data_IF_056586044284
#
_entry.id   IF_056586044284
#
_cell.length_a   1.000
_cell.length_b   1.000
_cell.length_c   1.000
_cell.angle_alpha   90.00
_cell.angle_beta   90.00
_cell.angle_gamma   90.00
#
_symmetry.space_group_name_H-M   'P 1'
#
loop_
_entity.id
_entity.type
_entity.pdbx_description
1 polymer ?
#
# COMPACT_ATOMS: atom_id res chain seq x y z
N UNK A 1 1.16 -27.83 35.46
CA UNK A 1 2.18 -27.19 34.73
C UNK A 1 1.64 -27.11 33.15
N UNK A 2 2.10 -28.01 32.96
CA UNK A 2 1.43 -27.80 31.21
C UNK A 2 -0.02 -27.26 30.46
N UNK A 3 -0.68 -27.74 31.48
CA UNK A 3 -1.86 -26.74 31.11
C UNK A 3 -2.07 -25.07 31.41
N UNK A 4 -1.11 -24.54 32.29
CA UNK A 4 -1.15 -23.38 32.31
C UNK A 4 -0.24 -22.99 31.06
N UNK A 5 0.65 -23.35 30.70
CA UNK A 5 1.57 -22.85 29.75
C UNK A 5 0.54 -22.75 28.53
N UNK A 6 -0.37 -23.91 28.07
CA UNK A 6 -1.50 -23.73 27.13
C UNK A 6 -2.42 -22.51 27.72
N UNK A 7 -3.02 -22.34 28.79
CA UNK A 7 -3.46 -21.35 29.09
C UNK A 7 -2.99 -19.85 28.38
N UNK A 8 -1.52 -19.80 28.58
CA UNK A 8 -0.71 -18.63 28.26
C UNK A 8 -0.63 -18.69 26.81
N UNK A 9 -0.60 -19.75 25.89
CA UNK A 9 -0.52 -19.74 24.69
C UNK A 9 -1.99 -18.81 23.74
N UNK A 10 -3.17 -19.37 24.72
CA UNK A 10 -4.54 -18.93 24.59
C UNK A 10 -4.37 -17.67 24.95
N UNK A 11 -3.54 -16.92 25.53
CA UNK A 11 -4.12 -15.33 25.76
C UNK A 11 -3.26 -14.76 24.99
N UNK A 12 -2.30 -15.32 24.45
CA UNK A 12 -0.95 -14.56 23.15
C UNK A 12 -1.76 -14.81 22.51
N UNK A 13 -2.69 -15.45 21.86
CA UNK A 13 -3.30 -15.79 20.31
C UNK A 13 -4.65 -14.39 20.45
N UNK A 14 -5.01 -13.87 21.66
CA UNK A 14 -6.12 -13.12 21.88
C UNK A 14 -5.40 -11.89 21.70
N UNK A 15 -4.12 -11.65 21.58
CA UNK A 15 -3.78 -10.50 22.08
C UNK A 15 -3.04 -10.42 20.26
N UNK A 16 -2.87 -11.28 19.43
CA UNK A 16 -1.83 -11.13 18.11
C UNK A 16 -3.78 -11.13 17.59
N UNK A 17 -4.70 -11.35 17.71
CA UNK A 17 -5.97 -10.92 16.76
C UNK A 17 -6.08 -9.46 17.42
N UNK A 18 -5.99 -9.17 18.48
CA UNK A 18 -6.11 -7.85 18.75
C UNK A 18 -5.02 -6.94 17.94
N UNK A 19 -4.12 -7.03 17.98
CA UNK A 19 -2.90 -6.16 17.64
C UNK A 19 -3.52 -6.41 15.54
N UNK A 20 -4.72 -7.40 15.65
CA UNK A 20 -4.64 -7.45 14.36
C UNK A 20 -5.63 -6.38 14.22
N UNK A 21 -6.08 -5.59 14.62
CA UNK A 21 -6.55 -4.44 15.29
C UNK A 21 -6.72 -3.67 14.04
N UNK A 22 -5.41 -3.39 14.10
CA UNK A 22 -4.49 -1.81 13.07
C UNK A 22 -5.48 -2.50 11.82
N UNK A 23 -5.90 -3.90 11.34
CA UNK A 23 -6.81 -3.99 10.11
C UNK A 23 -7.87 -3.06 10.18
N UNK A 24 -8.22 -2.73 11.43
CA UNK A 24 -9.42 -1.79 10.90
C UNK A 24 -9.17 -0.60 10.29
N UNK A 25 -7.86 -0.07 9.83
CA UNK A 25 -7.23 0.78 8.93
C UNK A 25 -8.10 0.33 7.62
N UNK A 26 -8.19 -0.79 7.02
CA UNK A 26 -8.85 -1.32 6.01
C UNK A 26 -10.32 -1.37 6.25
N UNK A 27 -10.69 -1.63 7.64
CA UNK A 27 -12.42 -0.97 7.15
C UNK A 27 -12.77 0.71 7.26
N UNK A 28 -11.50 0.77 7.88
CA UNK A 28 -11.70 2.64 7.66
C UNK A 28 -11.68 2.91 6.35
N UNK A 29 -10.66 2.35 5.46
CA UNK A 29 -10.61 2.27 3.98
C UNK A 29 -12.37 2.15 3.29
N UNK A 30 -12.80 1.52 3.59
CA UNK A 30 -14.26 1.95 3.12
C UNK A 30 -15.11 3.21 3.02
N UNK A 31 -14.77 4.42 4.02
CA UNK A 31 -15.62 5.30 4.03
C UNK A 31 -13.99 6.36 3.71
N UNK A 32 -13.19 6.04 3.12
CA UNK A 32 -12.08 6.94 3.19
C UNK A 32 -12.25 7.47 1.63
N UNK A 33 -12.20 9.20 2.04
CA UNK A 33 -12.18 9.82 0.35
C UNK A 33 -10.83 9.43 -0.23
N UNK A 34 -11.29 9.79 -1.57
CA UNK A 34 -10.42 9.82 -3.09
C UNK A 34 -9.69 10.34 -2.52
N UNK A 35 -9.79 11.73 -1.75
CA UNK A 35 -8.22 12.37 -1.65
C UNK A 35 -7.03 11.82 -0.58
N UNK A 36 -8.01 10.89 0.59
CA UNK A 36 -7.39 10.45 1.33
C UNK A 36 -6.10 8.83 0.15
N UNK A 37 -6.68 8.18 -0.68
CA UNK A 37 -6.17 7.24 -1.28
C UNK A 37 -5.47 7.72 -2.58
N UNK A 38 -5.67 9.40 -2.81
CA UNK A 38 -4.53 9.40 -3.62
C UNK A 38 -3.52 10.17 -2.84
N UNK A 39 -3.52 10.33 -1.72
CA UNK A 39 -1.80 10.74 -0.71
C UNK A 39 -1.54 9.63 -0.76
N UNK A 40 -2.45 8.29 -0.49
CA UNK A 40 -1.79 7.11 -0.65
C UNK A 40 -0.71 6.74 -1.69
N UNK A 41 -1.42 7.30 -2.60
CA UNK A 41 -0.49 6.79 -3.73
C UNK A 41 0.48 7.70 -4.19
N UNK A 42 0.70 8.65 -3.57
CA UNK A 42 1.67 9.95 -3.68
C UNK A 42 2.76 9.44 -2.61
N UNK A 43 2.23 8.54 -1.15
CA UNK A 43 3.54 7.88 -0.85
C UNK A 43 4.20 7.29 -1.11
N UNK A 44 3.27 6.44 -1.71
CA UNK A 44 4.07 4.91 -2.88
C UNK A 44 4.83 5.36 -3.65
N UNK A 45 4.38 6.26 -4.32
CA UNK A 45 5.25 7.48 -5.81
C UNK A 45 6.45 7.51 -4.67
N UNK A 46 6.26 7.93 -3.83
CA UNK A 46 7.68 8.82 -3.21
C UNK A 46 9.08 7.97 -2.55
N UNK A 47 8.01 6.82 -2.22
CA UNK A 47 8.63 5.36 -1.39
C UNK A 47 9.44 5.18 -3.01
N UNK A 48 9.07 5.00 -4.04
CA UNK A 48 9.67 4.31 -5.01
C UNK A 48 10.67 4.95 -5.55
N UNK A 49 11.00 6.80 -6.07
CA UNK A 49 11.82 7.55 -6.09
C UNK A 49 12.73 7.16 -5.03
N UNK A 50 12.69 6.97 -3.80
CA UNK A 50 13.71 6.88 -2.94
C UNK A 50 14.35 5.65 -3.14
N UNK A 51 13.34 4.30 -3.58
CA UNK A 51 14.61 2.98 -3.71
C UNK A 51 14.84 3.13 -5.03
N UNK A 52 14.55 4.30 -5.93
CA UNK A 52 15.58 4.43 -7.32
C UNK A 52 16.49 4.82 -6.70
N UNK A 53 16.85 5.94 -6.10
CA UNK A 53 17.97 6.23 -5.74
C UNK A 53 19.27 5.54 -4.91
N UNK A 54 18.54 4.49 -4.42
CA UNK A 54 19.20 3.34 -3.60
C UNK A 54 19.47 2.07 -4.45
N UNK A 55 19.24 2.44 -5.74
CA UNK A 55 19.57 1.65 -6.68
C UNK A 55 19.02 0.42 -6.35
N UNK A 56 17.72 0.67 -5.72
CA UNK A 56 16.51 -1.01 -5.31
C UNK A 56 15.87 -0.88 -6.29
N UNK A 57 16.11 -1.34 -7.58
CA UNK A 57 14.85 -1.08 -8.75
C UNK A 57 13.86 -2.01 -8.46
N UNK A 58 13.98 -3.48 -7.80
CA UNK A 58 12.87 -4.26 -7.90
C UNK A 58 11.97 -3.76 -6.61
N UNK A 59 12.51 -3.47 -5.26
CA UNK A 59 11.72 -2.44 -4.67
C UNK A 59 10.44 -0.99 -4.92
N UNK A 60 11.45 -0.53 -5.84
CA UNK A 60 11.14 0.35 -6.83
C UNK A 60 9.98 -0.19 -7.30
N UNK A 61 9.90 -1.01 -8.39
CA UNK A 61 8.67 -1.78 -9.05
C UNK A 61 7.59 -1.68 -8.10
N UNK A 62 7.95 -2.16 -6.79
CA UNK A 62 6.88 -2.89 -6.19
C UNK A 62 5.87 -1.76 -5.81
N UNK A 63 7.16 -0.77 -5.69
CA UNK A 63 5.96 0.58 -4.87
C UNK A 63 5.23 1.47 -5.68
N UNK A 64 5.98 1.17 -7.15
CA UNK A 64 4.80 1.70 -7.71
C UNK A 64 3.51 1.31 -8.22
N UNK A 65 4.07 0.09 -8.00
CA UNK A 65 2.86 -1.15 -8.44
C UNK A 65 1.25 -0.96 -7.07
N UNK A 66 2.15 -0.86 -5.96
CA UNK A 66 1.27 -0.47 -4.97
C UNK A 66 0.39 1.02 -5.15
N UNK A 67 1.36 2.08 -5.57
CA UNK A 67 0.93 3.59 -5.70
C UNK A 67 -0.24 3.37 -6.93
N UNK A 68 0.02 2.31 -8.22
CA UNK A 68 -1.30 2.31 -8.83
C UNK A 68 -2.28 2.10 -7.92
N UNK A 69 -2.36 0.57 -7.41
CA UNK A 69 -3.79 0.13 -6.97
C UNK A 69 -4.24 1.33 -5.72
N UNK A 70 -3.33 2.29 -5.25
CA UNK A 70 -4.10 3.36 -4.26
C UNK A 70 -4.60 3.98 -5.25
N UNK A 71 -3.95 4.63 -6.74
CA UNK A 71 -4.33 5.67 -7.38
C UNK A 71 -5.91 4.88 -8.23
N UNK A 72 -5.62 4.11 -8.56
CA UNK A 72 -6.92 3.19 -8.73
C UNK A 72 -8.21 3.17 -8.21
N UNK A 73 -8.11 3.30 -6.97
CA UNK A 73 -8.98 2.93 -6.00
C UNK A 73 -9.62 4.97 -5.61
N UNK A 74 -8.35 5.80 -6.10
CA UNK A 74 -9.28 7.02 -6.29
C UNK A 74 -10.02 7.50 -7.11
N UNK A 75 -9.10 6.93 -8.45
CA UNK A 75 -9.74 7.31 -9.74
C UNK A 75 -11.29 6.37 -9.34
N UNK A 76 -11.60 5.13 -9.14
CA UNK A 76 -13.01 4.92 -8.91
C UNK A 76 -14.09 6.23 -8.01
N UNK A 77 -13.60 6.46 -7.05
CA UNK A 77 -13.92 7.21 -6.51
C UNK A 77 -14.91 8.97 -6.90
N UNK A 78 -13.43 9.41 -7.63
CA UNK A 78 -13.37 10.65 -7.99
C UNK A 78 -12.36 10.62 -9.47
N UNK A 79 -13.50 9.76 -10.67
CA UNK A 79 -12.96 9.54 -11.44
C UNK A 79 -12.73 11.11 -12.71
N UNK A 80 -11.58 10.65 -13.23
CA UNK A 80 -11.14 11.88 -14.00
C UNK A 80 -10.16 13.48 -13.15
N UNK A 81 -9.90 12.61 -12.21
CA UNK A 81 -9.17 13.55 -11.08
C UNK A 81 -7.93 13.93 -12.27
N UNK A 82 -7.48 14.98 -12.76
CA UNK A 82 -6.07 15.36 -13.44
C UNK A 82 -4.64 14.53 -12.43
N UNK A 83 -4.60 14.88 -11.25
CA UNK A 83 -3.63 14.66 -10.74
C UNK A 83 -3.03 13.16 -10.47
N UNK A 84 -4.33 12.84 -10.23
CA UNK A 84 -4.86 10.94 -10.14
C UNK A 84 -4.29 10.22 -11.30
N UNK A 85 -4.59 11.04 -12.64
CA UNK A 85 -4.20 10.53 -13.75
C UNK A 85 -2.51 10.44 -13.92
N UNK A 86 -2.23 12.26 -14.17
CA UNK A 86 -1.38 12.17 -14.13
C UNK A 86 -0.47 10.70 -12.79
N UNK A 87 -0.25 10.91 -12.21
CA UNK A 87 0.24 9.79 -11.17
C UNK A 87 0.19 8.25 -11.31
N UNK A 88 -0.88 7.83 -12.27
CA UNK A 88 -1.08 6.74 -12.72
C UNK A 88 -0.22 6.43 -13.73
N UNK A 89 -0.07 7.29 -14.99
CA UNK A 89 0.67 7.47 -16.02
C UNK A 89 1.86 7.33 -15.76
N UNK A 90 2.42 8.28 -14.68
CA UNK A 90 3.88 7.84 -14.38
C UNK A 90 4.08 6.92 -13.67
N UNK A 91 3.32 5.96 -12.72
CA UNK A 91 3.85 5.23 -12.27
C UNK A 91 3.53 3.69 -13.34
N UNK A 92 2.72 3.92 -14.04
CA UNK A 92 2.52 2.37 -14.94
C UNK A 92 3.85 3.05 -16.40
N UNK A 93 4.24 4.02 -16.42
CA UNK A 93 5.55 4.36 -17.48
C UNK A 93 6.54 3.72 -16.62
N UNK A 94 6.95 3.97 -14.99
CA UNK A 94 8.04 3.58 -14.89
C UNK A 94 8.38 2.18 -14.63
N UNK A 95 7.07 1.26 -14.49
CA UNK A 95 6.73 -0.37 -14.40
C UNK A 95 7.50 -0.79 -15.63
N UNK A 96 6.62 0.00 -16.67
CA UNK A 96 7.23 -0.50 -18.32
C UNK A 96 9.03 -0.21 -18.57
N UNK A 97 9.54 1.01 -17.86
CA UNK A 97 10.83 0.43 -17.98
C UNK A 97 11.36 0.24 -17.14
N UNK A 98 11.03 -0.67 -16.19
CA UNK A 98 11.64 -1.90 -15.18
C UNK A 98 11.44 -3.13 -15.63
N UNK A 99 10.36 -3.40 -16.55
CA UNK A 99 10.45 -4.91 -17.03
C UNK A 99 11.08 -4.67 -18.65
N UNK A 100 11.24 -3.42 -19.22
CA UNK A 100 11.99 -3.46 -20.61
C UNK A 100 13.48 -3.58 -20.23
N UNK A 101 14.28 -3.19 -19.13
CA UNK A 101 15.11 -2.99 -18.58
C UNK A 101 15.61 -4.95 -18.07
N UNK A 102 14.92 -5.67 -17.87
CA UNK A 102 15.52 -6.70 -17.55
C UNK A 102 14.79 -7.62 -19.12
#
# INVERSE_FOLDING_TARGET
MKKLILIIFIFFYSSIVFSAGPETEDTASKGVKASTKFDMGKKWVSKAKKFEKKNKQNKAKKAYEKAIAKLLEANSQDPGDPDTLNLLGFSHRKIGDYDNAE
#
